data_IF_685832817026
#
_entry.id   IF_685832817026
#
_cell.length_a   1.000
_cell.length_b   1.000
_cell.length_c   1.000
_cell.angle_alpha   90.00
_cell.angle_beta   90.00
_cell.angle_gamma   90.00
#
_symmetry.space_group_name_H-M   'P 1'
#
loop_
_entity.id
_entity.type
_entity.pdbx_description
1 polymer ?
#
# COMPACT_ATOMS: atom_id res chain seq x y z
N UNK A 1 -18.59 16.32 12.48
CA UNK A 1 -18.43 16.43 11.36
C UNK A 1 -17.05 16.82 10.79
N UNK A 2 -16.87 16.30 9.53
CA UNK A 2 -15.55 16.41 8.44
C UNK A 2 -16.43 17.95 7.36
N UNK A 3 -14.86 18.64 7.94
CA UNK A 3 -15.12 20.08 6.96
C UNK A 3 -13.86 19.91 5.76
N UNK A 4 -14.24 19.78 4.52
CA UNK A 4 -12.88 19.37 3.51
C UNK A 4 -12.87 20.33 2.98
N UNK A 5 -11.60 20.89 2.99
CA UNK A 5 -11.39 22.10 2.39
C UNK A 5 -10.24 21.47 0.96
N UNK A 6 -9.87 22.96 0.44
CA UNK A 6 -8.68 22.48 -0.79
C UNK A 6 -7.32 22.19 -0.37
N UNK A 7 -6.44 23.09 0.68
CA UNK A 7 -5.95 22.79 1.51
C UNK A 7 -5.26 23.02 2.55
N UNK A 8 -4.25 22.53 3.56
CA UNK A 8 -3.77 22.39 4.38
C UNK A 8 -4.00 23.95 5.30
N UNK A 9 -3.52 24.97 4.34
CA UNK A 9 -3.66 26.43 4.89
C UNK A 9 -5.25 26.66 5.10
N UNK A 10 -6.14 26.64 4.25
CA UNK A 10 -7.53 26.69 4.29
C UNK A 10 -8.01 25.62 5.47
N UNK A 11 -7.79 24.66 5.68
CA UNK A 11 -8.03 23.87 7.35
C UNK A 11 -7.58 24.61 8.21
N UNK A 12 -6.53 24.89 8.46
CA UNK A 12 -5.88 25.83 9.53
C UNK A 12 -6.73 27.00 9.63
N UNK A 13 -6.87 28.33 8.55
CA UNK A 13 -7.69 29.01 8.96
C UNK A 13 -9.12 29.43 9.00
N UNK A 14 -9.70 28.29 8.60
CA UNK A 14 -11.35 27.96 9.01
C UNK A 14 -11.50 27.64 10.00
N UNK A 15 -11.00 26.23 10.61
CA UNK A 15 -10.47 25.94 12.00
C UNK A 15 -10.26 26.62 12.87
N UNK A 16 -9.47 28.17 12.65
CA UNK A 16 -8.89 28.83 13.86
C UNK A 16 -10.59 29.82 13.46
N UNK A 17 -10.68 30.39 12.79
CA UNK A 17 -11.72 31.40 12.67
C UNK A 17 -13.03 31.57 13.02
N UNK A 18 -13.22 29.76 12.55
CA UNK A 18 -14.67 29.25 12.82
C UNK A 18 -14.98 28.27 14.37
N UNK A 19 -13.59 27.92 15.01
CA UNK A 19 -13.38 27.48 16.20
C UNK A 19 -14.16 28.62 17.07
N UNK A 20 -13.32 29.69 16.91
CA UNK A 20 -14.11 30.31 18.13
C UNK A 20 -15.21 30.35 18.44
N UNK A 21 -16.26 30.34 17.28
CA UNK A 21 -17.77 30.49 17.26
C UNK A 21 -18.35 29.20 18.11
N UNK A 22 -17.78 28.00 17.52
CA UNK A 22 -17.65 26.51 17.76
C UNK A 22 -17.38 26.16 19.09
N UNK A 23 -16.54 26.68 19.47
CA UNK A 23 -16.05 26.33 20.99
C UNK A 23 -16.97 27.17 22.07
N UNK A 24 -17.44 28.52 21.60
CA UNK A 24 -18.34 29.12 22.38
C UNK A 24 -19.37 28.14 22.45
N UNK A 25 -20.21 28.24 21.62
CA UNK A 25 -21.25 26.70 21.59
C UNK A 25 -20.65 25.35 22.20
N UNK A 26 -19.88 25.16 23.00
CA UNK A 26 -19.66 23.89 23.41
C UNK A 26 -19.20 23.06 22.76
N UNK A 27 -18.76 22.93 21.31
CA UNK A 27 -17.83 21.88 20.52
C UNK A 27 -16.84 22.50 20.02
N UNK A 28 -15.75 21.13 19.99
CA UNK A 28 -14.49 20.89 19.95
C UNK A 28 -14.01 21.07 18.36
N UNK A 29 -13.20 21.64 18.05
CA UNK A 29 -12.57 21.44 16.75
C UNK A 29 -11.03 21.18 16.62
N UNK A 30 -10.76 20.03 15.39
CA UNK A 30 -9.67 19.35 15.07
C UNK A 30 -9.28 20.45 13.77
N UNK A 31 -7.78 20.15 13.00
CA UNK A 31 -7.42 19.95 12.33
C UNK A 31 -6.26 19.19 11.52
N UNK A 32 -6.80 18.44 10.36
CA UNK A 32 -6.08 17.02 9.86
C UNK A 32 -5.43 17.98 8.49
N UNK A 33 -4.08 17.65 8.66
CA UNK A 33 -2.74 18.80 7.82
C UNK A 33 -1.27 17.12 7.60
N UNK A 34 -0.85 17.91 6.99
CA UNK A 34 0.58 17.01 6.10
C UNK A 34 1.19 17.20 7.60
N UNK A 35 1.76 16.26 8.16
CA UNK A 35 2.81 15.66 9.02
C UNK A 35 2.49 15.41 10.40
N UNK A 36 1.14 15.35 10.40
CA UNK A 36 0.81 15.25 11.40
C UNK A 36 1.47 13.41 12.08
N UNK A 37 1.62 13.23 13.11
CA UNK A 37 1.72 11.71 13.84
C UNK A 37 0.03 11.44 14.27
N UNK A 38 -0.14 10.14 14.33
CA UNK A 38 -0.95 9.23 14.51
C UNK A 38 -2.25 9.84 15.44
N UNK A 39 -1.39 9.84 17.20
CA UNK A 39 -2.03 10.48 18.10
C UNK A 39 -2.53 11.67 17.80
N UNK A 40 -1.75 12.52 17.27
CA UNK A 40 -2.12 13.78 16.73
C UNK A 40 -3.49 13.99 16.11
N UNK A 41 -3.75 12.92 14.89
CA UNK A 41 -4.56 12.56 14.01
C UNK A 41 -6.00 11.95 15.00
N UNK A 42 -5.91 11.52 15.91
CA UNK A 42 -6.83 10.35 16.85
C UNK A 42 -7.38 11.77 17.65
N UNK A 43 -6.36 12.61 18.13
CA UNK A 43 -6.82 13.91 19.11
C UNK A 43 -8.12 14.87 18.10
N UNK A 44 -7.75 14.95 16.55
CA UNK A 44 -8.19 16.00 16.01
C UNK A 44 -9.42 15.11 15.13
N UNK A 45 -9.15 13.70 15.24
CA UNK A 45 -10.68 13.51 14.70
C UNK A 45 -11.63 12.92 15.64
N UNK A 46 -11.02 12.77 16.84
CA UNK A 46 -12.01 13.18 18.16
C UNK A 46 -12.77 14.43 18.43
N UNK A 47 -12.79 15.28 17.90
CA UNK A 47 -12.97 16.28 17.51
C UNK A 47 -14.75 16.23 17.10
N UNK A 48 -15.73 17.21 17.47
CA UNK A 48 -16.88 17.15 17.08
C UNK A 48 -17.05 17.67 16.01
N UNK A 49 -15.87 18.58 14.96
CA UNK A 49 -16.17 19.50 13.63
C UNK A 49 -14.31 19.13 13.59
N UNK A 50 -14.15 18.45 12.11
CA UNK A 50 -12.83 18.00 11.84
C UNK A 50 -12.57 18.75 10.67
N UNK A 51 -11.56 19.35 10.47
CA UNK A 51 -11.27 20.30 9.44
C UNK A 51 -9.95 19.78 8.34
N UNK A 52 -9.81 19.54 6.89
CA UNK A 52 -9.05 18.70 6.52
C UNK A 52 -9.27 18.30 5.19
N UNK A 53 -8.29 17.94 4.26
CA UNK A 53 -7.94 18.03 2.59
C UNK A 53 -9.10 16.85 2.52
N UNK A 54 -9.08 16.68 0.93
CA UNK A 54 -10.04 15.19 0.57
C UNK A 54 -8.42 14.40 0.79
N UNK A 55 -7.37 14.49 0.24
CA UNK A 55 -6.22 13.61 0.11
C UNK A 55 -6.14 13.21 1.40
N UNK A 56 -5.95 13.97 2.60
CA UNK A 56 -5.75 13.64 4.01
C UNK A 56 -6.98 13.18 4.45
N UNK A 57 -7.65 12.99 4.76
CA UNK A 57 -9.09 12.21 4.63
C UNK A 57 -9.12 10.97 4.02
N UNK A 58 -8.57 11.00 2.81
CA UNK A 58 -8.33 9.49 1.98
C UNK A 58 -7.53 8.72 2.40
N UNK A 59 -6.47 9.22 2.33
CA UNK A 59 -4.95 8.82 2.72
C UNK A 59 -5.01 8.20 4.46
N UNK A 60 -5.75 9.07 5.48
CA UNK A 60 -6.03 8.36 6.28
C UNK A 60 -6.98 7.13 6.62
N UNK A 61 -8.25 6.90 5.33
CA UNK A 61 -8.92 5.88 5.40
C UNK A 61 -8.05 5.11 4.83
N UNK A 62 -7.22 4.55 3.88
CA UNK A 62 -6.28 4.11 3.54
C UNK A 62 -5.46 2.96 4.31
N UNK A 63 -4.55 4.16 5.43
CA UNK A 63 -3.86 3.54 6.53
C UNK A 63 -4.77 2.98 7.24
N UNK A 64 -5.91 3.55 7.67
CA UNK A 64 -6.77 2.81 8.47
C UNK A 64 -6.87 1.54 8.34
N UNK A 65 -7.21 1.07 7.39
CA UNK A 65 -7.45 0.17 6.17
C UNK A 65 -6.27 -1.06 6.11
N UNK A 66 -5.10 -0.97 6.46
CA UNK A 66 -4.30 -1.83 6.41
C UNK A 66 -3.43 -2.06 7.73
N UNK A 67 -4.33 -1.22 8.99
CA UNK A 67 -3.84 -1.66 10.27
C UNK A 67 -4.82 -2.89 10.63
N UNK A 68 -4.35 -3.91 11.83
CA UNK A 68 -4.65 -5.01 12.09
C UNK A 68 -5.49 -4.72 12.87
N UNK A 69 -5.24 -3.57 14.01
CA UNK A 69 -6.22 -3.67 15.44
C UNK A 69 -7.09 -2.36 14.93
N UNK A 70 -8.49 -2.29 15.28
CA UNK A 70 -9.15 -1.23 15.64
C UNK A 70 -8.11 -0.14 16.45
N UNK A 71 -7.80 0.00 17.55
CA UNK A 71 -7.04 0.68 18.55
C UNK A 71 -5.98 1.36 17.74
N UNK A 72 -5.53 1.43 16.93
CA UNK A 72 -4.74 1.70 16.30
C UNK A 72 -5.35 2.91 14.58
N UNK A 73 -6.18 2.75 14.68
CA UNK A 73 -7.38 3.38 13.74
C UNK A 73 -7.30 5.07 14.42
N UNK A 74 -7.09 5.75 13.60
CA UNK A 74 -7.00 7.31 13.74
C UNK A 74 -8.51 7.76 13.57
N UNK A 75 -8.89 7.52 12.12
CA UNK A 75 -10.55 7.47 12.09
C UNK A 75 -11.61 7.03 12.84
N UNK A 76 -12.77 7.77 13.17
CA UNK A 76 -14.14 7.44 13.99
C UNK A 76 -14.85 7.17 12.72
N UNK A 77 -16.41 6.53 13.12
CA UNK A 77 -17.61 6.53 12.07
C UNK A 77 -17.64 7.97 11.80
N UNK A 78 -18.14 7.67 10.50
CA UNK A 78 -18.34 9.14 9.57
C UNK A 78 -19.67 9.35 9.18
N UNK A 79 -20.28 10.70 9.55
CA UNK A 79 -21.58 10.83 10.25
C UNK A 79 -21.96 11.68 9.05
N UNK A 80 -20.89 12.85 8.82
CA UNK A 80 -21.67 14.01 8.06
C UNK A 80 -20.64 15.11 7.61
N UNK A 81 -20.59 15.13 6.59
CA UNK A 81 -19.00 15.82 5.49
C UNK A 81 -20.10 17.09 4.80
N UNK A 82 -18.99 18.11 4.63
CA UNK A 82 -19.61 19.53 4.24
C UNK A 82 -18.08 19.22 3.59
N UNK A 83 -18.59 19.30 2.15
CA UNK A 83 -17.31 19.34 0.87
C UNK A 83 -17.60 20.42 0.27
N UNK A 84 -16.34 21.35 0.08
CA UNK A 84 -16.04 22.27 -0.40
C UNK A 84 -15.18 21.59 -1.47
N UNK A 85 -15.95 23.19 -2.56
CA UNK A 85 -15.07 23.02 -4.15
C UNK A 85 -15.32 21.57 -4.83
N UNK A 86 -16.42 20.71 -4.35
CA UNK A 86 -17.11 19.37 -4.69
C UNK A 86 -16.66 19.03 -6.23
N UNK A 87 -16.99 20.31 -7.18
CA UNK A 87 -17.11 19.81 -8.45
C UNK A 87 -15.81 19.55 -9.26
N UNK A 88 -14.59 20.15 -8.44
CA UNK A 88 -13.32 19.89 -8.38
C UNK A 88 -13.01 18.46 -7.75
N UNK A 89 -13.29 17.89 -6.50
CA UNK A 89 -12.97 16.47 -5.77
C UNK A 89 -13.79 15.51 -6.48
N UNK A 90 -15.24 15.74 -6.63
CA UNK A 90 -16.43 14.57 -6.94
C UNK A 90 -16.16 14.72 -8.64
N UNK A 91 -15.63 15.42 -9.31
CA UNK A 91 -16.17 15.56 -10.84
C UNK A 91 -14.24 15.44 -11.20
N UNK A 92 -13.90 16.63 -11.45
CA UNK A 92 -12.51 16.70 -12.34
C UNK A 92 -11.70 15.87 -11.36
N UNK A 93 -11.51 15.47 -10.34
CA UNK A 93 -10.34 14.50 -9.67
C UNK A 93 -10.67 13.28 -9.11
N UNK A 94 -12.21 13.02 -9.42
CA UNK A 94 -13.04 11.82 -8.85
C UNK A 94 -12.45 10.43 -9.43
N UNK A 95 -11.37 10.65 -10.71
CA UNK A 95 -10.75 9.23 -11.29
C UNK A 95 -9.76 8.94 -10.79
N UNK A 96 -8.67 10.42 -10.00
CA UNK A 96 -7.37 10.52 -9.49
C UNK A 96 -7.28 9.04 -8.53
N UNK A 97 -6.53 8.33 -8.62
CA UNK A 97 -6.15 7.36 -7.68
C UNK A 97 -5.55 7.53 -6.05
N UNK A 98 -5.75 7.56 -4.65
CA UNK A 98 -5.31 7.93 -3.89
C UNK A 98 -4.28 6.77 -3.85
N UNK A 99 -2.82 6.75 -4.24
CA UNK A 99 -1.89 5.53 -3.57
C UNK A 99 -0.90 5.59 -2.80
N UNK A 100 -1.04 4.23 -1.83
CA UNK A 100 0.12 4.48 -0.40
C UNK A 100 1.44 3.71 -1.40
N UNK A 101 2.51 4.23 -1.71
CA UNK A 101 3.44 2.98 -1.13
C UNK A 101 4.62 3.53 -0.32
N UNK A 102 5.26 2.34 0.23
CA UNK A 102 6.02 2.01 0.97
C UNK A 102 7.19 2.06 0.14
N UNK A 103 8.40 2.34 0.92
CA UNK A 103 9.92 1.33 0.03
C UNK A 103 9.38 -0.10 0.39
N UNK A 104 9.84 -0.48 -0.86
CA UNK A 104 9.54 -2.29 -0.42
C UNK A 104 10.51 -2.54 0.46
N UNK A 105 10.20 -3.47 1.27
CA UNK A 105 11.27 -4.44 2.25
C UNK A 105 12.09 -4.66 1.31
N UNK A 106 13.48 -5.00 1.51
CA UNK A 106 14.72 -5.40 0.91
C UNK A 106 14.37 -6.50 -0.11
N UNK A 107 13.65 -6.58 -0.67
CA UNK A 107 13.60 -7.68 -1.35
C UNK A 107 14.03 -7.78 -3.04
N UNK A 108 14.37 -6.29 -2.98
CA UNK A 108 15.63 -6.00 -4.25
C UNK A 108 16.62 -6.89 -4.33
N UNK A 109 17.18 -7.03 -3.26
CA UNK A 109 18.38 -7.65 -2.90
C UNK A 109 18.27 -9.13 -3.29
N UNK A 110 17.07 -10.10 -2.81
CA UNK A 110 16.60 -11.66 -3.07
C UNK A 110 16.38 -11.67 -4.44
N UNK A 111 15.60 -10.58 -5.47
CA UNK A 111 15.45 -10.65 -7.20
C UNK A 111 16.69 -10.72 -7.41
N UNK A 112 17.83 -9.85 -7.06
CA UNK A 112 19.39 -9.98 -7.69
C UNK A 112 19.69 -11.32 -7.47
N UNK A 113 20.30 -12.32 -6.51
CA UNK A 113 20.36 -13.16 -6.06
C UNK A 113 19.57 -14.04 -7.13
N UNK A 114 18.27 -14.36 -6.81
CA UNK A 114 17.90 -15.10 -7.70
C UNK A 114 17.91 -14.99 -8.59
N UNK A 115 17.88 -13.25 -9.88
CA UNK A 115 18.14 -13.96 -11.60
C UNK A 115 19.59 -14.08 -11.85
N UNK A 116 20.18 -14.53 -10.75
CA UNK A 116 21.41 -14.59 -11.23
C UNK A 116 21.63 -16.43 -11.31
N UNK A 117 21.07 -17.12 -10.99
CA UNK A 117 20.61 -18.68 -10.57
C UNK A 117 19.75 -19.12 -11.74
N UNK A 118 18.51 -18.54 -12.32
CA UNK A 118 17.82 -18.37 -13.38
C UNK A 118 18.69 -19.03 -14.25
N UNK A 119 19.53 -18.50 -14.92
CA UNK A 119 19.87 -19.18 -16.02
C UNK A 119 20.55 -20.68 -15.41
N UNK A 120 21.03 -21.14 -14.86
CA UNK A 120 21.66 -22.21 -14.43
C UNK A 120 20.63 -23.38 -14.85
N UNK A 121 18.71 -23.23 -14.13
CA UNK A 121 18.04 -23.83 -14.38
C UNK A 121 17.52 -24.53 -15.72
N UNK A 122 17.71 -25.68 -15.88
CA UNK A 122 17.42 -26.05 -17.30
C UNK A 122 15.65 -26.54 -17.27
N UNK A 123 15.15 -26.11 -18.39
CA UNK A 123 13.95 -26.95 -18.96
C UNK A 123 13.54 -27.93 -18.93
N UNK A 124 12.67 -28.27 -18.50
CA UNK A 124 12.32 -30.60 -18.60
C UNK A 124 12.98 -30.86 -17.91
N UNK A 125 14.08 -30.61 -16.85
CA UNK A 125 14.87 -30.95 -15.92
C UNK A 125 14.70 -30.34 -14.45
N UNK A 126 14.94 -28.97 -14.02
CA UNK A 126 14.75 -28.68 -13.23
C UNK A 126 13.28 -28.30 -12.78
N UNK A 127 12.55 -27.72 -14.05
CA UNK A 127 11.41 -27.01 -14.05
C UNK A 127 10.50 -27.51 -15.47
N UNK A 128 9.46 -27.81 -15.11
CA UNK A 128 8.24 -27.79 -16.28
C UNK A 128 7.55 -26.32 -16.49
N UNK A 129 6.96 -25.93 -17.28
CA UNK A 129 6.22 -25.19 -18.28
C UNK A 129 5.18 -25.26 -18.87
N UNK A 130 4.07 -24.86 -18.93
CA UNK A 130 3.16 -24.83 -19.48
C UNK A 130 2.46 -23.26 -19.62
N UNK A 131 2.54 -23.31 -21.45
CA UNK A 131 2.40 -22.13 -21.88
C UNK A 131 1.26 -22.16 -21.92
N UNK A 132 0.29 -22.74 -22.23
CA UNK A 132 -1.30 -22.39 -22.23
C UNK A 132 -1.76 -21.65 -20.65
N UNK A 133 -1.48 -22.11 -19.53
CA UNK A 133 -2.13 -21.56 -18.92
C UNK A 133 -0.94 -20.65 -17.68
N UNK A 134 0.29 -20.54 -18.49
CA UNK A 134 1.15 -19.39 -17.99
C UNK A 134 1.89 -20.10 -16.73
N UNK A 135 1.56 -21.23 -16.28
CA UNK A 135 2.09 -21.80 -15.29
C UNK A 135 3.90 -22.36 -15.40
N UNK A 136 4.53 -22.22 -13.88
CA UNK A 136 6.06 -22.82 -14.15
C UNK A 136 6.00 -23.77 -12.50
N UNK A 137 6.18 -24.91 -12.61
CA UNK A 137 6.72 -25.31 -11.22
C UNK A 137 7.74 -26.29 -11.48
N UNK A 138 8.47 -26.13 -10.18
CA UNK A 138 9.99 -26.83 -10.42
C UNK A 138 9.70 -28.33 -10.12
N UNK A 139 10.85 -29.09 -10.57
CA UNK A 139 10.52 -30.65 -10.53
C UNK A 139 11.71 -31.19 -9.35
N UNK A 140 11.58 -32.11 -8.80
CA UNK A 140 12.50 -32.43 -7.54
C UNK A 140 13.59 -32.06 -7.70
N UNK A 141 14.15 -32.38 -9.07
CA UNK A 141 15.50 -32.28 -9.06
C UNK A 141 15.77 -30.87 -8.98
N UNK A 142 15.04 -29.76 -9.44
CA UNK A 142 15.00 -28.65 -9.58
C UNK A 142 14.78 -27.80 -8.39
N UNK A 143 13.81 -28.28 -7.08
CA UNK A 143 14.64 -28.00 -6.00
C UNK A 143 15.61 -28.10 -5.12
N UNK A 144 16.15 -29.37 -5.48
CA UNK A 144 17.79 -29.64 -4.74
C UNK A 144 18.79 -28.68 -5.81
N UNK A 145 18.33 -28.44 -7.07
CA UNK A 145 19.39 -27.80 -7.40
C UNK A 145 19.26 -25.84 -6.84
N UNK A 146 17.81 -25.47 -6.40
CA UNK A 146 17.71 -24.26 -6.15
C UNK A 146 18.05 -24.29 -4.61
N UNK A 147 17.95 -25.27 -3.96
CA UNK A 147 18.39 -25.39 -2.62
C UNK A 147 19.75 -25.29 -2.64
N UNK A 148 20.51 -25.93 -3.48
CA UNK A 148 22.21 -26.01 -3.30
C UNK A 148 22.56 -24.83 -3.51
N UNK A 149 22.34 -23.68 -4.86
CA UNK A 149 22.47 -22.57 -5.09
C UNK A 149 22.15 -21.55 -4.19
N UNK A 150 21.11 -21.79 -3.65
CA UNK A 150 20.76 -20.58 -2.57
C UNK A 150 21.61 -20.82 -1.07
N UNK A 151 22.13 -22.29 -1.04
CA UNK A 151 22.41 -22.75 -0.02
C UNK A 151 21.46 -22.70 1.41
N UNK A 152 20.50 -23.03 0.88
CA UNK A 152 19.33 -23.65 2.05
C UNK A 152 19.02 -25.18 1.89
N UNK A 153 18.31 -25.61 3.42
CA UNK A 153 17.93 -27.19 3.17
C UNK A 153 16.84 -27.02 2.79
N UNK A 154 15.83 -26.25 2.71
CA UNK A 154 14.39 -26.69 2.59
C UNK A 154 13.40 -25.14 1.73
N UNK A 155 13.22 -25.39 0.45
CA UNK A 155 12.68 -24.02 -0.16
C UNK A 155 11.10 -24.30 0.24
N UNK A 156 10.94 -25.13 0.85
CA UNK A 156 9.11 -24.95 1.08
C UNK A 156 9.08 -24.64 2.51
N UNK A 157 10.17 -24.44 3.60
CA UNK A 157 10.19 -24.17 4.84
C UNK A 157 9.42 -21.99 4.89
N UNK A 158 8.48 -22.82 6.03
CA UNK A 158 8.00 -21.41 5.73
C UNK A 158 8.75 -20.41 6.05
N UNK A 159 9.94 -19.97 6.27
CA UNK A 159 11.07 -18.94 6.40
C UNK A 159 11.54 -18.82 4.87
N UNK A 160 11.52 -19.59 3.96
CA UNK A 160 12.16 -19.58 2.80
C UNK A 160 10.56 -19.37 1.70
N UNK A 161 9.25 -19.46 2.12
CA UNK A 161 8.42 -19.02 0.81
C UNK A 161 8.57 -18.40 0.13
N UNK A 162 8.87 -17.03 0.52
CA UNK A 162 9.00 -15.73 -0.56
C UNK A 162 10.00 -16.05 -1.21
N UNK A 163 11.29 -16.96 -1.15
CA UNK A 163 12.41 -17.41 -1.88
C UNK A 163 11.70 -17.82 -2.90
N UNK A 164 11.22 -19.44 -2.95
CA UNK A 164 10.55 -20.11 -3.54
C UNK A 164 9.89 -18.80 -4.33
N UNK A 165 9.24 -18.08 -3.76
CA UNK A 165 8.07 -17.27 -5.05
C UNK A 165 8.90 -16.40 -6.19
N UNK A 166 9.75 -15.86 -5.63
CA UNK A 166 10.89 -15.04 -6.53
C UNK A 166 11.68 -15.87 -7.27
N UNK A 167 12.31 -17.18 -6.94
CA UNK A 167 12.46 -18.37 -7.96
C UNK A 167 11.47 -18.41 -9.18
N UNK A 168 10.15 -18.79 -9.21
CA UNK A 168 9.05 -19.58 -9.55
C UNK A 168 8.60 -17.71 -10.52
N UNK A 169 8.92 -16.61 -10.01
CA UNK A 169 8.81 -15.45 -10.68
C UNK A 169 9.63 -14.75 -11.50
N UNK A 170 11.06 -15.15 -11.21
CA UNK A 170 12.50 -15.27 -12.07
C UNK A 170 12.13 -15.85 -13.23
N UNK A 171 12.07 -17.46 -13.05
CA UNK A 171 11.31 -18.78 -14.21
C UNK A 171 10.40 -18.03 -15.10
N UNK A 172 9.43 -17.37 -14.67
CA UNK A 172 8.40 -16.59 -15.09
C UNK A 172 8.79 -15.52 -16.28
N UNK A 173 9.71 -14.63 -15.70
CA UNK A 173 10.36 -13.76 -16.60
C UNK A 173 11.16 -13.71 -17.11
N UNK A 174 12.13 -15.17 -17.55
CA UNK A 174 12.84 -15.33 -18.03
C UNK A 174 12.17 -15.96 -19.66
N UNK A 175 11.05 -17.14 -19.49
CA UNK A 175 10.70 -18.33 -20.18
C UNK A 175 9.46 -17.83 -20.94
N UNK A 176 8.90 -17.27 -19.77
CA UNK A 176 7.05 -16.85 -20.30
C UNK A 176 7.16 -15.83 -21.29
N UNK A 177 7.81 -14.44 -20.45
CA UNK A 177 7.67 -13.15 -20.96
C UNK A 177 8.72 -12.93 -21.99
N UNK A 178 8.02 -12.53 -23.21
CA UNK A 178 9.02 -12.44 -23.93
C UNK A 178 9.16 -10.70 -24.67
N UNK A 179 10.14 -9.91 -24.95
CA UNK A 179 10.27 -8.86 -25.19
C UNK A 179 9.81 -8.37 -26.52
N UNK A 180 9.10 -6.95 -26.35
CA UNK A 180 8.40 -6.66 -27.84
C UNK A 180 6.74 -7.69 -28.08
N UNK A 181 6.51 -9.02 -27.46
CA UNK A 181 5.48 -9.51 -27.30
C UNK A 181 4.18 -9.35 -26.01
N UNK A 182 4.87 -9.12 -24.91
CA UNK A 182 4.30 -9.36 -23.40
C UNK A 182 4.89 -8.03 -22.78
N UNK A 183 6.19 -7.23 -23.46
CA UNK A 183 6.15 -5.98 -22.86
C UNK A 183 7.03 -5.03 -23.51
#
# INVERSE_FOLDING_TARGET
>A
VHVVTVNDYLAKRDCEWMGRLYNWLGLTTGTIVHGLTDAQRQAAYGADITYGTNNEFGFDYLRDNMKFDLKHYVQREHHFAIVDECDSILVDEARTPLIISGPAEASTEKYYVVNQIIPSLKRDVHFSMEEKTKTISLTEEGNSKVEELLKIENIYDPQHIELLHHVLSGLKAHHLYKRDVEY
#
